data_IF_500025424166
#
_entry.id   IF_500025424166
#
_cell.length_a   1.000
_cell.length_b   1.000
_cell.length_c   1.000
_cell.angle_alpha   90.00
_cell.angle_beta   90.00
_cell.angle_gamma   90.00
#
_symmetry.space_group_name_H-M   'P 1'
#
loop_
_entity.id
_entity.type
_entity.pdbx_description
1 polymer ?
#
# COMPACT_ATOMS: atom_id res chain seq x y z
N UNK A 1 16.75 -4.50 -9.17
CA UNK A 1 16.66 -2.55 -9.13
C UNK A 1 17.00 -2.27 -7.86
N UNK A 2 18.18 -1.68 -8.09
CA UNK A 2 18.80 -0.87 -6.90
C UNK A 2 17.83 0.05 -5.94
N UNK A 3 17.25 -0.39 -4.84
CA UNK A 3 16.19 0.45 -4.13
C UNK A 3 17.29 1.93 -3.34
N UNK A 4 18.34 1.96 -3.38
CA UNK A 4 18.99 3.18 -3.20
C UNK A 4 19.13 4.02 -4.37
N UNK A 5 18.18 4.23 -5.35
CA UNK A 5 18.59 5.30 -6.50
C UNK A 5 17.93 6.43 -5.86
N UNK A 6 18.19 7.28 -5.81
CA UNK A 6 17.52 8.48 -6.06
C UNK A 6 16.15 8.89 -6.50
N UNK A 7 14.99 9.11 -6.11
CA UNK A 7 14.16 9.47 -7.01
C UNK A 7 14.02 10.94 -7.97
N UNK A 8 13.65 11.01 -8.74
CA UNK A 8 14.03 12.16 -9.80
C UNK A 8 12.42 13.13 -9.59
N UNK A 9 12.69 14.25 -10.17
CA UNK A 9 11.48 15.10 -10.26
C UNK A 9 10.62 14.83 -10.72
N UNK A 10 11.10 13.74 -12.36
CA UNK A 10 10.06 13.55 -12.90
C UNK A 10 9.11 12.25 -11.94
N UNK A 11 9.87 11.16 -11.73
CA UNK A 11 9.33 10.07 -11.06
C UNK A 11 7.98 10.58 -10.47
N UNK A 12 8.69 11.42 -9.16
CA UNK A 12 7.81 12.02 -8.29
C UNK A 12 6.91 12.83 -8.81
N UNK A 13 6.89 13.50 -9.99
CA UNK A 13 5.31 13.88 -10.83
C UNK A 13 4.34 12.82 -11.40
N UNK A 14 5.41 12.02 -11.72
CA UNK A 14 4.20 10.71 -12.61
C UNK A 14 3.34 10.20 -11.28
N UNK A 15 4.05 9.87 -10.37
CA UNK A 15 3.44 9.24 -8.87
C UNK A 15 2.11 10.06 -8.00
N UNK A 16 2.65 11.84 -8.01
CA UNK A 16 1.75 12.25 -7.81
C UNK A 16 0.66 12.52 -8.62
N UNK A 17 -0.09 12.00 -9.71
CA UNK A 17 -0.95 12.19 -10.77
C UNK A 17 -1.11 11.04 -11.22
N UNK A 18 -0.79 9.97 -10.25
CA UNK A 18 -1.13 8.67 -10.41
C UNK A 18 -2.18 7.75 -11.24
N UNK A 19 -3.73 8.43 -10.64
CA UNK A 19 -4.36 8.05 -11.69
C UNK A 19 -4.74 8.61 -12.64
N UNK A 20 -4.11 9.58 -13.21
CA UNK A 20 -4.08 10.31 -14.82
C UNK A 20 -3.11 9.22 -15.84
N UNK A 21 -2.09 9.22 -14.96
CA UNK A 21 -0.96 8.67 -15.57
C UNK A 21 -1.54 7.01 -16.05
N UNK A 22 -2.03 6.31 -15.30
CA UNK A 22 -2.73 4.74 -15.16
C UNK A 22 -4.04 5.12 -15.87
N UNK A 23 -5.04 5.92 -16.33
CA UNK A 23 -6.22 6.14 -16.78
C UNK A 23 -5.41 6.05 -18.26
N UNK A 24 -4.52 7.42 -18.46
CA UNK A 24 -3.68 7.03 -20.25
C UNK A 24 -3.00 5.56 -20.48
N UNK A 25 -2.61 4.98 -19.47
CA UNK A 25 -2.05 4.12 -19.90
C UNK A 25 -3.24 3.25 -20.12
N UNK A 26 -3.85 2.83 -19.58
CA UNK A 26 -5.35 1.53 -19.68
C UNK A 26 -5.75 2.13 -21.42
N UNK A 27 -6.27 3.49 -21.36
CA UNK A 27 -6.82 4.13 -22.70
C UNK A 27 -5.85 3.86 -23.84
N UNK A 28 -4.47 3.75 -23.84
CA UNK A 28 -3.60 3.57 -24.77
C UNK A 28 -3.40 2.21 -25.02
N UNK A 29 -3.20 1.21 -24.36
CA UNK A 29 -3.49 0.04 -24.17
C UNK A 29 -4.56 -0.44 -24.76
N UNK A 30 -6.05 0.10 -24.73
CA UNK A 30 -6.83 -0.39 -25.38
C UNK A 30 -7.14 -0.13 -26.96
N UNK A 31 -6.68 1.15 -27.08
CA UNK A 31 -6.48 1.57 -28.47
C UNK A 31 -5.81 0.64 -29.08
N UNK A 32 -4.52 0.41 -28.91
CA UNK A 32 -3.70 -0.62 -29.69
C UNK A 32 -3.69 -2.04 -29.78
N UNK A 33 -4.46 -2.47 -28.38
CA UNK A 33 -5.12 -3.95 -28.30
C UNK A 33 -5.90 -4.00 -29.22
N UNK A 34 -7.00 -3.10 -29.94
CA UNK A 34 -8.17 -2.85 -30.94
C UNK A 34 -7.57 -2.97 -31.98
N UNK A 35 -6.65 -1.70 -32.30
CA UNK A 35 -5.89 -1.75 -33.74
C UNK A 35 -5.29 -3.04 -34.07
N UNK A 36 -4.47 -3.73 -33.23
CA UNK A 36 -3.77 -4.67 -33.56
C UNK A 36 -5.14 -6.17 -33.99
N UNK A 37 -5.81 -6.06 -32.93
CA UNK A 37 -7.46 -6.81 -33.38
C UNK A 37 -7.68 -6.73 -34.91
N UNK A 38 -8.19 -5.34 -35.03
CA UNK A 38 -8.48 -4.46 -36.69
C UNK A 38 -7.28 -5.49 -37.56
N UNK A 39 -6.91 -4.85 -37.61
CA UNK A 39 -5.23 -5.38 -38.52
C UNK A 39 -4.73 -6.73 -39.02
N UNK A 40 -5.27 -7.82 -37.57
CA UNK A 40 -5.28 -9.07 -38.29
C UNK A 40 -6.19 -10.23 -38.37
N UNK A 41 -7.28 -9.38 -38.09
CA UNK A 41 -8.79 -9.87 -38.36
C UNK A 41 -9.42 -10.98 -37.60
N UNK A 42 -8.58 -10.55 -35.90
CA UNK A 42 -9.01 -12.12 -35.42
C UNK A 42 -10.09 -12.35 -35.03
N UNK A 43 -10.55 -13.47 -35.22
CA UNK A 43 -11.61 -14.18 -34.40
C UNK A 43 -12.19 -13.58 -32.84
N UNK A 44 -13.52 -13.92 -32.66
CA UNK A 44 -13.75 -13.25 -31.04
C UNK A 44 -13.34 -11.81 -30.68
N UNK A 45 -13.17 -10.98 -31.47
CA UNK A 45 -12.21 -9.92 -30.95
C UNK A 45 -12.33 -9.32 -29.41
N UNK A 46 -13.39 -9.23 -29.27
CA UNK A 46 -13.59 -8.95 -27.37
C UNK A 46 -13.08 -9.19 -26.62
N UNK A 47 -12.56 -10.82 -26.27
CA UNK A 47 -11.99 -11.28 -25.34
C UNK A 47 -10.87 -11.18 -25.35
N UNK A 48 -9.70 -10.29 -26.29
CA UNK A 48 -8.21 -9.71 -26.23
C UNK A 48 -8.29 -8.54 -24.98
N UNK A 49 -9.41 -7.23 -25.34
CA UNK A 49 -10.02 -6.48 -24.78
C UNK A 49 -10.50 -6.64 -23.58
N UNK A 50 -11.44 -7.28 -23.40
CA UNK A 50 -12.08 -8.12 -22.06
C UNK A 50 -10.38 -8.35 -21.14
N UNK A 51 -9.83 -8.97 -21.24
CA UNK A 51 -8.70 -9.80 -20.80
C UNK A 51 -7.97 -8.35 -20.20
N UNK A 52 -7.30 -8.03 -21.59
CA UNK A 52 -6.43 -6.31 -21.29
C UNK A 52 -6.77 -5.65 -20.41
N UNK A 53 -8.63 -5.40 -20.29
CA UNK A 53 -8.76 -4.26 -19.01
C UNK A 53 -9.15 -5.12 -17.64
N UNK A 54 -9.19 -6.36 -17.55
CA UNK A 54 -9.25 -6.90 -16.39
C UNK A 54 -8.12 -7.22 -15.63
N UNK A 55 -6.89 -7.68 -16.09
CA UNK A 55 -5.64 -7.92 -16.22
C UNK A 55 -4.90 -6.23 -15.29
N UNK A 56 -4.95 -5.59 -16.73
CA UNK A 56 -4.74 -3.91 -16.17
C UNK A 56 -5.32 -3.13 -14.95
N UNK A 57 -6.63 -3.42 -14.79
CA UNK A 57 -7.75 -2.96 -13.75
C UNK A 57 -6.97 -2.33 -12.99
N UNK A 58 -7.51 -1.56 -11.62
CA UNK A 58 -7.52 -0.55 -10.86
C UNK A 58 -6.28 -1.17 -10.29
N UNK A 59 -5.52 -2.04 -10.28
CA UNK A 59 -4.16 -2.14 -9.47
C UNK A 59 -3.40 -2.24 -10.87
N UNK A 60 -2.68 -1.45 -11.24
CA UNK A 60 -1.32 -1.50 -12.40
C UNK A 60 0.20 -1.72 -11.93
N UNK A 61 0.68 -2.53 -10.26
CA UNK A 61 2.21 -1.69 -10.71
C UNK A 61 2.07 -3.32 -10.91
N UNK A 62 3.50 -3.15 -11.87
CA UNK A 62 4.04 -4.30 -12.11
C UNK A 62 4.08 -6.06 -11.62
N UNK A 63 4.34 -6.07 -9.96
CA UNK A 63 4.66 -6.79 -9.41
C UNK A 63 3.21 -7.38 -9.12
N UNK A 64 1.94 -6.69 -9.48
CA UNK A 64 0.54 -7.37 -9.41
C UNK A 64 -0.19 -7.95 -10.88
N UNK A 65 0.54 -7.02 -12.00
CA UNK A 65 0.26 -7.17 -13.17
C UNK A 65 0.50 -8.97 -14.10
N UNK A 66 2.30 -9.18 -13.61
CA UNK A 66 2.22 -10.08 -13.69
C UNK A 66 1.77 -11.63 -13.45
N UNK A 67 1.51 -11.86 -12.06
CA UNK A 67 1.18 -12.80 -11.23
C UNK A 67 -0.66 -13.00 -11.76
N UNK A 68 -1.67 -11.74 -12.24
CA UNK A 68 -2.73 -11.92 -12.33
C UNK A 68 -3.04 -12.28 -13.87
N UNK A 69 -1.61 -12.05 -14.58
CA UNK A 69 -1.88 -12.41 -16.05
C UNK A 69 -1.37 -14.05 -15.95
N UNK A 70 -0.46 -14.31 -15.22
CA UNK A 70 -0.61 -16.17 -15.15
C UNK A 70 -1.55 -16.68 -14.57
N UNK A 71 -2.55 -16.13 -13.33
CA UNK A 71 -3.33 -16.92 -12.67
C UNK A 71 -4.90 -16.87 -14.47
N UNK A 72 -4.65 -15.87 -15.07
CA UNK A 72 -5.81 -15.62 -15.68
C UNK A 72 -5.40 -16.81 -16.81
N UNK A 73 -4.26 -16.63 -17.71
CA UNK A 73 -3.92 -17.59 -18.55
C UNK A 73 -3.93 -19.32 -17.86
N UNK A 74 -3.47 -19.84 -17.07
CA UNK A 74 -3.61 -21.00 -15.80
C UNK A 74 -5.58 -21.55 -15.56
N UNK A 75 -5.58 -20.44 -15.30
CA UNK A 75 -7.58 -20.37 -14.61
C UNK A 75 -8.09 -20.87 -16.44
N UNK A 76 -7.86 -19.96 -17.14
CA UNK A 76 -8.65 -19.93 -18.70
C UNK A 76 -8.23 -21.71 -18.96
N UNK A 77 -7.20 -21.67 -19.20
CA UNK A 77 -6.54 -23.16 -19.98
C UNK A 77 -6.93 -24.60 -18.71
N UNK A 78 -6.94 -24.42 -17.61
CA UNK A 78 -7.87 -25.30 -16.86
C UNK A 78 -9.46 -25.24 -17.20
N UNK A 79 -9.74 -23.98 -17.06
CA UNK A 79 -11.42 -24.07 -17.64
C UNK A 79 -11.80 -24.34 -18.76
N UNK A 80 -10.84 -24.43 -19.58
CA UNK A 80 -10.98 -24.91 -21.11
C UNK A 80 -11.04 -26.40 -21.70
N UNK A 81 -10.40 -27.25 -20.72
CA UNK A 81 -9.84 -27.98 -20.54
C UNK A 81 -11.08 -29.10 -19.95
N UNK A 82 -11.42 -28.71 -18.66
CA UNK A 82 -12.90 -28.89 -18.02
C UNK A 82 -14.02 -28.82 -18.73
N UNK A 83 -14.12 -27.83 -19.44
CA UNK A 83 -15.24 -27.77 -20.35
C UNK A 83 -15.30 -28.57 -21.89
N UNK A 84 -14.26 -28.78 -22.23
CA UNK A 84 -13.73 -29.54 -23.02
C UNK A 84 -14.45 -31.32 -22.64
N UNK A 85 -13.74 -31.41 -21.63
CA UNK A 85 -14.28 -32.71 -21.04
C UNK A 85 -15.82 -32.55 -20.69
N UNK A 86 -16.12 -32.09 -20.47
CA UNK A 86 -17.88 -31.56 -20.17
C UNK A 86 -18.59 -31.62 -21.34
N UNK A 87 -18.28 -30.92 -22.17
CA UNK A 87 -18.76 -31.45 -23.81
C UNK A 87 -18.70 -32.83 -24.16
N UNK A 88 -17.81 -33.62 -24.05
CA UNK A 88 -17.07 -34.64 -24.70
C UNK A 88 -18.45 -35.74 -23.79
N UNK A 89 -18.41 -35.79 -22.79
CA UNK A 89 -19.51 -36.10 -21.47
C UNK A 89 -21.17 -36.17 -22.25
N UNK A 90 -21.00 -34.32 -22.09
CA UNK A 90 -22.53 -34.30 -22.55
C UNK A 90 -23.26 -35.56 -24.08
N UNK A 91 -21.87 -35.75 -25.19
CA UNK A 91 -22.13 -36.62 -26.01
C UNK A 91 -22.62 -38.32 -25.85
N UNK A 92 -22.12 -38.39 -24.65
CA UNK A 92 -22.27 -39.72 -23.85
C UNK A 92 -23.88 -39.75 -23.51
N UNK A 93 -24.03 -39.02 -21.81
CA UNK A 93 -25.39 -38.30 -21.58
C UNK A 93 -25.16 -37.24 -20.79
N UNK A 94 -26.36 -36.39 -21.02
CA UNK A 94 -26.70 -35.26 -19.85
C UNK A 94 -25.87 -35.27 -18.42
N UNK A 95 -27.18 -36.31 -18.48
CA UNK A 95 -26.93 -36.50 -16.46
C UNK A 95 -25.24 -36.85 -16.32
N UNK A 96 -24.55 -37.28 -16.86
CA UNK A 96 -22.90 -37.54 -16.53
C UNK A 96 -22.24 -36.31 -16.75
N UNK A 97 -22.62 -35.17 -18.11
CA UNK A 97 -21.88 -33.66 -18.12
C UNK A 97 -22.48 -33.06 -16.70
N UNK A 98 -23.52 -33.07 -16.35
CA UNK A 98 -23.92 -32.46 -15.08
C UNK A 98 -23.30 -32.32 -14.18
N UNK A 99 -23.33 -33.94 -13.61
CA UNK A 99 -22.42 -34.53 -12.41
C UNK A 99 -20.89 -33.66 -12.52
N UNK A 100 -20.29 -33.67 -14.11
CA UNK A 100 -18.70 -33.48 -13.93
C UNK A 100 -18.94 -31.92 -13.63
N UNK A 101 -19.63 -30.95 -14.31
CA UNK A 101 -19.93 -29.61 -14.14
C UNK A 101 -20.06 -29.22 -12.56
N UNK A 102 -20.77 -30.01 -11.89
CA UNK A 102 -21.02 -29.72 -10.83
C UNK A 102 -19.63 -30.49 -9.59
N UNK A 103 -19.73 -31.20 -9.89
CA UNK A 103 -17.70 -31.19 -9.12
C UNK A 103 -16.98 -30.21 -9.43
N UNK A 104 -16.55 -30.08 -10.82
CA UNK A 104 -15.54 -29.07 -11.23
C UNK A 104 -16.31 -27.92 -10.60
N UNK A 105 -17.49 -27.57 -10.76
CA UNK A 105 -17.81 -25.93 -9.72
C UNK A 105 -17.41 -25.97 -8.68
N UNK A 106 -17.71 -27.14 -7.91
CA UNK A 106 -17.76 -27.33 -6.25
C UNK A 106 -15.94 -27.12 -6.04
N UNK A 107 -15.42 -27.52 -7.01
CA UNK A 107 -13.69 -27.31 -6.52
C UNK A 107 -13.41 -25.74 -7.22
N UNK A 108 -13.90 -25.28 -7.98
CA UNK A 108 -13.71 -23.77 -8.50
C UNK A 108 -14.02 -22.90 -7.19
N UNK A 109 -15.24 -23.09 -6.56
CA UNK A 109 -16.05 -22.89 -5.40
C UNK A 109 -14.53 -22.63 -4.23
N UNK A 110 -14.14 -24.01 -3.84
CA UNK A 110 -13.29 -23.93 -2.83
C UNK A 110 -12.11 -23.84 -2.89
N UNK A 111 -11.57 -23.35 -4.66
CA UNK A 111 -10.39 -23.00 -4.63
C UNK A 111 -10.24 -21.12 -4.32
N UNK A 112 -11.54 -20.73 -4.92
CA UNK A 112 -11.87 -19.45 -4.76
C UNK A 112 -12.26 -19.00 -3.08
N UNK A 113 -12.20 -19.76 -2.17
CA UNK A 113 -11.79 -19.38 -0.99
C UNK A 113 -10.50 -19.57 -0.70
N UNK A 114 -9.64 -20.59 -1.40
CA UNK A 114 -7.99 -20.61 -0.83
C UNK A 114 -6.89 -19.44 -1.23
N UNK A 115 -5.81 -19.92 -1.27
CA UNK A 115 -4.64 -18.96 -1.57
C UNK A 115 -4.91 -18.59 -3.09
N UNK A 116 -5.68 -18.77 -3.84
CA UNK A 116 -5.36 -18.25 -5.43
C UNK A 116 -6.88 -18.02 -5.41
N UNK A 117 -7.47 -17.25 -5.28
CA UNK A 117 -9.29 -16.77 -5.32
C UNK A 117 -9.33 -16.84 -7.03
N UNK A 118 -8.88 -15.62 -7.39
CA UNK A 118 -8.49 -15.69 -8.71
C UNK A 118 -8.60 -16.16 -9.85
N UNK A 119 -7.71 -16.96 -9.73
CA UNK A 119 -7.91 -18.55 -10.12
C UNK A 119 -8.66 -19.32 -10.13
N UNK A 120 -9.34 -19.83 -8.94
CA UNK A 120 -10.53 -20.22 -9.00
C UNK A 120 -11.82 -19.54 -9.67
N UNK A 121 -11.97 -18.81 -9.38
CA UNK A 121 -12.62 -18.11 -10.18
C UNK A 121 -12.92 -17.97 -11.92
N UNK A 122 -11.61 -18.00 -12.40
CA UNK A 122 -11.41 -17.61 -13.72
C UNK A 122 -11.48 -19.13 -14.54
N UNK A 123 -11.24 -20.12 -13.51
CA UNK A 123 -11.58 -21.58 -13.92
C UNK A 123 -13.27 -21.89 -14.00
N UNK A 124 -13.92 -21.28 -12.93
CA UNK A 124 -15.36 -21.42 -13.10
C UNK A 124 -15.93 -20.67 -14.29
N UNK A 125 -15.73 -19.54 -14.65
CA UNK A 125 -15.91 -18.49 -15.56
C UNK A 125 -15.95 -19.07 -16.73
N UNK A 126 -14.54 -19.76 -17.11
CA UNK A 126 -14.21 -20.13 -18.69
C UNK A 126 -14.88 -21.49 -18.86
N UNK A 127 -14.89 -22.89 -17.51
CA UNK A 127 -16.17 -23.28 -18.15
C UNK A 127 -17.50 -23.59 -17.91
N UNK A 128 -18.53 -22.41 -17.09
CA UNK A 128 -19.13 -22.11 -17.72
C UNK A 128 -19.97 -21.90 -18.83
N UNK A 129 -18.55 -20.73 -19.63
CA UNK A 129 -18.80 -19.98 -20.88
C UNK A 129 -18.76 -21.03 -22.00
N UNK A 130 -17.18 -22.58 -21.78
CA UNK A 130 -16.74 -22.97 -22.83
C UNK A 130 -18.06 -23.89 -22.82
N UNK A 131 -18.93 -24.54 -21.35
CA UNK A 131 -20.27 -25.54 -21.86
C UNK A 131 -21.28 -24.80 -22.00
N UNK A 132 -21.86 -23.50 -21.81
CA UNK A 132 -22.91 -22.47 -22.70
C UNK A 132 -23.08 -22.31 -23.88
N UNK A 133 -22.01 -22.89 -24.55
CA UNK A 133 -21.75 -22.45 -26.48
C UNK A 133 -22.09 -23.63 -26.85
N UNK A 134 -22.90 -23.43 -27.93
CA UNK A 134 -23.64 -24.26 -29.14
C UNK A 134 -22.85 -25.64 -28.92
N UNK A 135 -23.49 -26.67 -29.05
CA UNK A 135 -23.17 -28.21 -29.15
C UNK A 135 -22.05 -28.24 -30.17
N UNK A 136 -21.16 -28.35 -30.11
CA UNK A 136 -20.01 -28.86 -31.09
C UNK A 136 -19.23 -27.57 -32.18
N UNK A 137 -19.33 -26.64 -31.20
CA UNK A 137 -17.90 -25.69 -31.76
C UNK A 137 -16.72 -25.66 -30.63
N UNK A 138 -16.43 -26.42 -30.97
CA UNK A 138 -14.93 -26.62 -30.35
C UNK A 138 -13.86 -25.45 -30.73
N UNK A 139 -13.88 -25.06 -31.36
CA UNK A 139 -12.93 -24.05 -32.46
C UNK A 139 -13.75 -22.58 -31.70
N UNK A 140 -14.66 -22.44 -31.59
CA UNK A 140 -14.74 -21.50 -30.16
C UNK A 140 -14.44 -21.47 -29.19
N UNK A 141 -14.06 -22.72 -28.40
CA UNK A 141 -13.59 -22.33 -26.95
C UNK A 141 -11.68 -22.53 -27.32
N UNK A 142 -11.62 -23.13 -28.49
CA UNK A 142 -9.74 -22.97 -28.75
C UNK A 142 -9.75 -21.74 -29.16
N UNK A 143 -9.70 -20.60 -30.08
CA UNK A 143 -10.38 -19.35 -30.51
C UNK A 143 -10.40 -18.50 -28.83
N UNK A 144 -11.45 -18.56 -28.19
CA UNK A 144 -11.45 -18.01 -26.71
C UNK A 144 -10.11 -17.99 -25.57
N UNK A 145 -9.37 -19.02 -25.66
CA UNK A 145 -8.62 -19.56 -25.01
C UNK A 145 -7.18 -18.86 -25.73
N UNK A 146 -7.28 -19.20 -26.63
CA UNK A 146 -5.99 -18.08 -27.25
C UNK A 146 -5.88 -16.66 -27.41
N UNK A 147 -7.38 -16.15 -27.47
CA UNK A 147 -7.57 -14.56 -27.54
C UNK A 147 -7.69 -14.00 -25.79
N UNK A 148 -7.23 -14.82 -24.92
CA UNK A 148 -7.60 -14.53 -23.14
C UNK A 148 -5.60 -14.63 -23.21
N UNK A 149 -5.26 -15.39 -23.42
CA UNK A 149 -3.97 -15.56 -24.19
C UNK A 149 -3.16 -14.56 -24.21
N UNK A 150 -3.45 -14.17 -25.78
CA UNK A 150 -3.46 -12.79 -26.25
C UNK A 150 -3.04 -11.66 -25.63
N UNK A 151 -4.83 -11.53 -25.24
CA UNK A 151 -4.94 -9.98 -23.98
C UNK A 151 -4.17 -10.18 -22.97
N UNK A 152 -3.39 -11.41 -22.31
CA UNK A 152 -2.85 -11.03 -21.19
C UNK A 152 -1.32 -10.81 -21.26
N UNK A 153 -0.72 -11.63 -22.45
CA UNK A 153 0.39 -11.12 -23.02
C UNK A 153 0.38 -9.65 -23.50
N UNK A 154 -0.39 -9.00 -24.29
CA UNK A 154 -0.42 -7.60 -24.47
C UNK A 154 -0.57 -6.52 -23.32
N UNK A 155 -1.25 -6.93 -21.92
CA UNK A 155 -1.50 -6.48 -20.89
C UNK A 155 -0.03 -6.37 -20.09
N UNK A 156 0.72 -7.61 -20.27
CA UNK A 156 1.92 -7.75 -20.00
C UNK A 156 3.06 -6.65 -20.55
N UNK A 157 2.99 -6.54 -21.75
CA UNK A 157 4.08 -5.93 -23.18
C UNK A 157 3.62 -4.57 -22.34
N UNK A 158 2.02 -3.62 -22.38
CA UNK A 158 1.99 -2.41 -22.80
C UNK A 158 2.17 -2.01 -20.82
N UNK A 159 2.06 -3.38 -20.16
CA UNK A 159 2.61 -2.83 -18.77
C UNK A 159 4.30 -2.92 -18.04
N UNK A 160 4.70 -3.58 -19.18
CA UNK A 160 5.91 -3.59 -19.23
C UNK A 160 6.78 -2.44 -19.95
N UNK A 161 6.03 -1.82 -20.75
CA UNK A 161 6.92 -0.75 -21.86
C UNK A 161 7.21 0.43 -20.64
N UNK A 162 5.85 1.05 -19.63
CA UNK A 162 6.25 2.06 -18.25
C UNK A 162 5.38 1.49 -17.41
N UNK A 163 6.85 0.14 -16.68
CA UNK A 163 6.26 -0.31 -15.38
C UNK A 163 6.36 0.82 -14.17
N UNK A 164 4.93 0.76 -13.39
CA UNK A 164 5.09 1.62 -12.64
C UNK A 164 5.02 0.55 -11.19
N UNK A 165 6.32 1.11 -10.40
CA UNK A 165 6.69 0.78 -9.35
C UNK A 165 5.71 0.38 -7.41
N UNK A 166 5.19 -0.54 -6.81
CA UNK A 166 4.81 0.00 -5.83
C UNK A 166 5.56 0.28 -5.16
N UNK A 167 7.00 0.13 -5.34
CA UNK A 167 8.17 0.71 -4.01
C UNK A 167 8.00 1.87 -4.45
N UNK A 168 8.34 2.32 -5.54
CA UNK A 168 8.58 4.05 -5.74
C UNK A 168 7.47 4.26 -4.92
N UNK A 169 5.94 4.07 -5.06
CA UNK A 169 4.89 5.08 -4.66
C UNK A 169 4.87 4.36 -3.33
N UNK A 170 5.10 3.83 -2.71
CA UNK A 170 5.09 3.29 -1.03
C UNK A 170 6.60 4.53 -0.41
N UNK A 171 7.44 4.42 -1.03
CA UNK A 171 8.72 5.36 -0.61
C UNK A 171 7.97 7.36 -0.57
N UNK A 172 7.50 7.28 -2.06
CA UNK A 172 6.69 8.49 -1.87
C UNK A 172 5.14 9.00 -1.00
N UNK A 173 4.53 7.65 -0.46
CA UNK A 173 3.76 7.71 0.24
C UNK A 173 4.17 7.97 1.80
N UNK A 174 4.81 7.48 1.87
CA UNK A 174 5.39 7.01 3.24
C UNK A 174 6.31 8.46 3.89
N UNK A 175 7.09 8.94 2.67
CA UNK A 175 7.88 10.32 2.65
C UNK A 175 6.66 11.43 3.31
N UNK A 176 5.73 11.19 2.44
CA UNK A 176 4.51 12.62 2.21
C UNK A 176 3.80 12.21 3.49
N UNK A 177 3.27 11.05 4.56
CA UNK A 177 2.74 10.96 5.47
C UNK A 177 4.02 11.35 6.73
N UNK A 178 4.81 10.89 6.84
CA UNK A 178 6.28 11.48 7.66
C UNK A 178 6.09 12.71 7.45
N UNK A 179 5.92 13.46 6.27
CA UNK A 179 6.37 15.09 6.15
C UNK A 179 4.47 15.66 6.60
N UNK A 180 3.36 15.26 6.41
CA UNK A 180 2.16 15.83 7.17
C UNK A 180 2.06 15.69 8.64
N UNK A 181 2.72 14.76 9.04
CA UNK A 181 2.97 14.27 10.70
C UNK A 181 3.84 15.34 11.12
N UNK A 182 5.02 15.58 10.56
CA UNK A 182 5.92 17.00 11.04
C UNK A 182 5.21 18.12 11.00
N UNK A 183 4.40 18.38 10.20
CA UNK A 183 3.96 19.42 9.67
C UNK A 183 2.50 19.76 10.96
N UNK A 184 1.82 18.46 11.03
CA UNK A 184 0.95 18.60 12.25
C UNK A 184 1.24 18.63 13.79
N UNK A 185 2.71 17.61 14.27
CA UNK A 185 3.29 17.99 14.97
C UNK A 185 3.82 19.63 14.99
N UNK A 186 4.31 19.99 14.01
CA UNK A 186 5.02 21.75 14.28
C UNK A 186 3.95 22.37 14.83
N UNK A 187 2.00 22.18 14.28
CA UNK A 187 1.49 23.11 14.59
C UNK A 187 0.39 22.89 15.94
N UNK A 188 0.95 21.47 16.29
CA UNK A 188 0.19 21.37 17.66
C UNK A 188 0.84 22.08 18.65
N UNK A 189 2.12 21.64 18.70
CA UNK A 189 3.37 22.18 19.49
C UNK A 189 3.75 23.89 19.45
N UNK A 190 3.63 24.44 18.56
CA UNK A 190 3.68 25.69 18.20
C UNK A 190 3.43 26.60 19.59
N UNK A 191 4.60 27.18 20.60
CA UNK A 191 5.08 28.07 21.47
C UNK A 191 4.07 29.60 21.23
N UNK A 192 3.33 29.53 20.19
CA UNK A 192 2.77 31.26 20.04
C UNK A 192 1.26 30.86 20.21
N UNK A 193 1.18 29.58 19.91
CA UNK A 193 -0.80 29.14 20.73
C UNK A 193 -1.02 29.52 21.86
N UNK A 194 -2.00 29.87 22.07
CA UNK A 194 -2.37 30.29 23.20
C UNK A 194 -4.28 29.37 23.39
N UNK A 195 -4.47 28.78 22.65
CA UNK A 195 -5.70 27.90 22.52
C UNK A 195 -5.05 26.50 21.23
N UNK A 196 -5.51 25.45 21.95
CA UNK A 196 -5.82 24.04 20.66
C UNK A 196 -6.36 24.29 19.77
N UNK A 197 -5.10 23.90 18.72
CA UNK A 197 -5.39 24.28 17.69
C UNK A 197 -6.15 22.62 16.67
N UNK A 198 -7.30 23.31 15.90
CA UNK A 198 -7.99 22.15 15.19
C UNK A 198 -7.86 21.23 14.32
N UNK A 199 -6.86 19.99 14.74
CA UNK A 199 -6.39 19.06 13.76
C UNK A 199 -6.98 17.83 13.12
N UNK A 200 -8.17 17.75 14.11
CA UNK A 200 -8.81 16.37 13.99
C UNK A 200 -8.80 15.98 12.09
N UNK A 201 -9.29 16.55 11.44
CA UNK A 201 -9.53 16.80 9.99
C UNK A 201 -7.90 16.33 9.81
N UNK A 202 -6.93 16.57 9.95
CA UNK A 202 -5.69 16.20 9.41
C UNK A 202 -4.91 14.71 10.11
N UNK A 203 -5.30 14.71 11.14
CA UNK A 203 -4.77 13.17 12.15
C UNK A 203 -5.62 12.23 11.38
N UNK A 204 -6.91 12.24 11.14
CA UNK A 204 -7.68 11.67 10.52
C UNK A 204 -7.56 11.30 9.41
N UNK A 205 -7.13 11.78 8.53
CA UNK A 205 -6.62 12.24 7.17
C UNK A 205 -5.14 11.25 6.96
N UNK A 206 -4.28 11.34 8.43
CA UNK A 206 -2.92 10.88 8.14
C UNK A 206 -3.57 9.10 8.53
N UNK A 207 -4.55 9.08 9.25
CA UNK A 207 -4.41 7.69 9.69
C UNK A 207 -5.35 6.90 8.24
N UNK A 208 -6.29 7.32 7.43
CA UNK A 208 -6.89 6.96 6.53
C UNK A 208 -6.01 6.91 5.40
N UNK A 209 -4.56 7.88 5.15
CA UNK A 209 -3.45 7.55 4.59
C UNK A 209 -2.80 6.30 4.85
N UNK A 210 -2.39 6.05 5.95
CA UNK A 210 -1.67 5.04 6.11
C UNK A 210 -2.22 3.58 5.85
N UNK A 211 -3.69 3.76 6.33
CA UNK A 211 -4.52 2.82 5.68
C UNK A 211 -4.44 2.65 4.39
N UNK A 212 -4.24 3.27 3.32
CA UNK A 212 -4.58 3.10 2.40
C UNK A 212 -2.73 2.61 1.50
N UNK A 213 -1.31 2.50 2.53
CA UNK A 213 -0.34 2.34 2.24
C UNK A 213 -0.42 0.53 2.23
N UNK A 214 -1.01 0.34 3.07
CA UNK A 214 -1.25 -1.52 3.53
C UNK A 214 -1.45 -1.94 2.00
N UNK A 215 -2.10 -1.58 0.71
CA UNK A 215 -2.54 -2.36 -0.72
C UNK A 215 -0.94 -2.43 -1.63
N UNK A 216 -0.07 -1.05 -1.04
CA UNK A 216 1.34 -1.20 -1.52
C UNK A 216 2.26 -2.33 -1.21
N UNK A 217 1.68 -2.91 0.28
CA UNK A 217 3.00 -3.69 1.16
C UNK A 217 3.28 -4.99 0.43
N UNK A 218 1.93 -5.82 -0.11
CA UNK A 218 2.51 -7.22 -0.77
C UNK A 218 3.08 -6.80 -2.68
N UNK A 219 2.85 -5.83 -3.15
CA UNK A 219 3.11 -5.52 -4.39
C UNK A 219 4.42 -4.93 -4.32
N UNK A 220 5.19 -3.96 -2.93
CA UNK A 220 6.78 -3.84 -3.50
C UNK A 220 7.36 -5.08 -2.26
N UNK A 221 6.78 -5.47 -1.29
CA UNK A 221 8.03 -6.87 -1.47
C UNK A 221 8.00 -7.67 -2.47
N UNK A 222 7.22 -8.17 -3.09
CA UNK A 222 7.46 -8.45 -4.27
C UNK A 222 8.54 -8.49 -5.55
N UNK A 223 8.56 -6.86 -5.71
CA UNK A 223 9.44 -6.10 -6.38
C UNK A 223 10.74 -6.01 -5.91
N UNK A 224 11.23 -6.03 -4.83
CA UNK A 224 12.04 -5.96 -4.05
C UNK A 224 12.82 -7.13 -3.16
N UNK A 225 11.82 -8.18 -3.21
CA UNK A 225 12.06 -9.21 -2.77
C UNK A 225 12.74 -9.02 -1.11
N UNK A 226 12.38 -7.46 -0.60
CA UNK A 226 12.31 -7.47 0.94
C UNK A 226 10.73 -8.63 1.41
N UNK A 227 11.82 -9.05 2.78
CA UNK A 227 10.18 -9.26 3.18
C UNK A 227 9.04 -8.62 3.91
N UNK A 228 8.06 -9.23 3.12
CA UNK A 228 6.70 -8.34 3.29
C UNK A 228 6.76 -7.98 4.95
N UNK A 229 6.86 -8.91 6.45
CA UNK A 229 6.80 -8.13 7.81
C UNK A 229 7.71 -6.98 7.63
N UNK A 230 8.98 -6.65 7.03
CA UNK A 230 9.83 -5.17 7.23
C UNK A 230 8.26 -4.06 6.81
N UNK A 231 8.00 -4.11 5.66
CA UNK A 231 6.69 -3.40 5.12
C UNK A 231 5.79 -3.01 6.26
N UNK A 232 5.22 -4.17 6.73
CA UNK A 232 4.13 -4.33 7.92
C UNK A 232 4.87 -3.55 8.93
N UNK A 233 5.94 -4.06 9.51
CA UNK A 233 6.51 -3.38 10.66
C UNK A 233 6.61 -1.56 10.87
N UNK A 234 7.08 -1.12 9.44
CA UNK A 234 6.96 -0.12 8.97
C UNK A 234 5.80 0.71 8.84
N UNK A 235 4.65 -0.13 8.52
CA UNK A 235 3.24 0.44 8.68
C UNK A 235 2.56 0.75 9.69
N UNK A 236 2.65 -0.50 10.62
CA UNK A 236 2.37 -0.21 12.46
C UNK A 236 2.78 0.51 12.79
N UNK A 237 4.18 0.84 12.78
CA UNK A 237 4.74 1.91 13.36
C UNK A 237 4.41 3.38 12.90
N UNK A 238 4.32 3.30 11.58
CA UNK A 238 3.93 4.63 11.05
C UNK A 238 2.01 4.67 11.60
N UNK A 239 1.38 3.91 11.80
CA UNK A 239 0.06 4.11 12.31
C UNK A 239 -0.04 4.82 14.08
N UNK A 240 0.73 3.82 14.49
CA UNK A 240 1.40 4.15 16.39
C UNK A 240 1.94 5.71 16.26
N UNK A 241 2.48 5.82 15.48
CA UNK A 241 2.99 7.56 15.33
C UNK A 241 2.08 8.43 15.18
N UNK A 242 1.06 8.26 14.36
CA UNK A 242 -0.29 9.24 14.27
C UNK A 242 -1.20 9.02 15.76
N UNK A 243 -1.43 7.89 15.79
CA UNK A 243 -2.14 7.62 17.49
C UNK A 243 -1.35 8.27 18.33
N UNK A 244 -0.01 8.15 18.64
CA UNK A 244 0.49 9.12 19.47
C UNK A 244 0.74 10.32 19.43
N UNK A 245 0.87 10.40 18.31
CA UNK A 245 0.34 12.47 18.47
C UNK A 245 -0.89 12.86 18.51
N UNK A 246 -1.23 12.28 18.35
CA UNK A 246 -3.06 12.44 19.03
C UNK A 246 -2.97 12.55 20.82
N UNK A 247 -2.61 11.78 21.26
CA UNK A 247 -2.30 11.68 22.51
C UNK A 247 -1.48 12.52 22.98
N UNK A 248 -0.25 12.62 22.32
CA UNK A 248 0.49 13.84 22.63
C UNK A 248 -0.45 15.49 22.50
N UNK A 249 -1.14 15.15 21.51
CA UNK A 249 -1.53 16.96 21.68
C UNK A 249 -3.16 16.85 22.68
N UNK A 250 -4.00 15.67 23.15
CA UNK A 250 -4.39 15.37 24.13
C UNK A 250 -3.70 16.06 25.63
N UNK A 251 -2.43 14.95 26.24
CA UNK A 251 -1.63 15.73 27.03
C UNK A 251 -0.92 17.17 27.20
N UNK A 252 -1.06 17.78 25.89
CA UNK A 252 -0.13 19.00 26.38
C UNK A 252 -1.04 19.94 26.30
N UNK A 253 -2.52 19.72 25.53
CA UNK A 253 -3.79 21.01 25.93
C UNK A 253 -4.69 19.99 26.48
N UNK A 254 -4.01 19.14 28.16
CA UNK A 254 -5.07 18.91 28.78
C UNK A 254 -5.79 20.16 29.88
N UNK A 255 -5.03 20.88 30.41
CA UNK A 255 -5.19 21.96 31.52
C UNK A 255 -4.71 23.05 31.14
N UNK A 256 -4.63 24.05 31.21
CA UNK A 256 -3.91 25.45 31.30
C UNK A 256 -2.73 25.71 31.89
N UNK A 257 -2.96 25.57 33.15
CA UNK A 257 -1.84 25.27 34.02
C UNK A 257 -0.81 24.08 33.63
N UNK A 258 -1.01 22.90 32.75
CA UNK A 258 -0.61 22.13 32.79
C UNK A 258 0.47 22.54 31.25
N UNK A 259 -0.18 23.30 30.37
CA UNK A 259 0.11 24.35 29.29
C UNK A 259 1.83 24.63 29.22
N UNK A 260 1.27 25.59 30.49
CA UNK A 260 2.05 26.83 30.78
C UNK A 260 3.80 26.33 31.55
N UNK A 261 3.02 24.84 32.00
CA UNK A 261 4.48 24.44 32.98
C UNK A 261 5.24 23.94 31.41
N UNK A 262 4.39 23.23 30.29
CA UNK A 262 5.02 22.99 29.50
C UNK A 262 5.40 23.94 28.33
N UNK A 263 4.97 24.94 28.41
CA UNK A 263 5.68 26.07 27.18
C UNK A 263 6.79 27.01 28.24
N UNK A 264 7.40 26.33 29.09
CA UNK A 264 7.95 27.24 29.74
C UNK A 264 9.72 25.91 30.23
N UNK A 265 8.92 24.68 29.68
CA UNK A 265 10.29 23.63 29.83
C UNK A 265 11.19 23.88 28.31
N UNK A 266 12.41 24.34 28.97
CA UNK A 266 13.55 24.38 27.26
C UNK A 266 13.73 23.48 26.91
N UNK A 267 14.20 22.92 27.90
CA UNK A 267 14.60 21.21 27.46
C UNK A 267 13.78 20.69 26.54
N UNK A 268 12.82 20.66 26.55
CA UNK A 268 11.55 19.68 26.10
C UNK A 268 11.67 20.41 24.68
N UNK A 269 11.72 21.81 24.14
CA UNK A 269 11.77 21.97 22.76
C UNK A 269 12.89 22.00 22.45
N UNK A 270 14.01 21.53 23.50
CA UNK A 270 14.87 21.03 22.30
C UNK A 270 14.71 19.62 21.64
N UNK A 271 14.13 18.89 22.70
CA UNK A 271 13.80 17.61 22.71
C UNK A 271 12.76 17.56 21.16
N UNK A 272 11.73 18.40 20.96
CA UNK A 272 10.71 18.88 19.90
C UNK A 272 11.32 19.08 18.32
N UNK A 273 12.51 20.05 19.06
CA UNK A 273 13.30 20.26 17.46
C UNK A 273 14.15 18.97 17.21
N UNK A 274 14.47 18.04 18.30
CA UNK A 274 15.89 16.49 17.75
C UNK A 274 14.88 15.94 16.66
N UNK A 275 12.89 15.72 17.69
CA UNK A 275 12.30 14.57 17.12
C UNK A 275 12.14 15.69 15.36
N UNK A 276 11.90 16.70 15.16
CA UNK A 276 11.55 16.95 14.19
C UNK A 276 12.90 16.59 12.84
N UNK A 277 14.12 17.29 13.01
CA UNK A 277 15.30 16.44 12.75
C UNK A 277 15.20 15.53 12.43
N UNK A 278 15.24 14.37 12.98
CA UNK A 278 14.52 12.82 12.53
C UNK A 278 13.67 12.79 11.79
N UNK A 279 12.99 13.39 11.92
CA UNK A 279 11.30 13.39 10.87
C UNK A 279 12.12 13.85 9.36
N UNK A 280 12.61 14.59 9.62
CA UNK A 280 12.79 15.03 8.60
C UNK A 280 14.24 14.39 7.64
N UNK A 281 15.33 14.05 7.97
CA UNK A 281 15.99 12.93 7.58
C UNK A 281 15.54 11.91 7.28
N UNK A 282 14.78 11.60 7.79
CA UNK A 282 13.95 10.17 7.41
C UNK A 282 12.88 10.41 6.12
N UNK A 283 12.64 11.94 5.59
CA UNK A 283 11.60 11.87 4.61
C UNK A 283 12.95 12.01 3.53
N UNK A 284 13.99 12.62 3.61
CA UNK A 284 15.17 13.26 2.81
C UNK A 284 15.95 11.39 2.56
N UNK A 285 16.28 10.60 3.48
CA UNK A 285 16.03 9.16 3.32
C UNK A 285 15.57 8.65 2.41
N UNK A 286 13.93 8.70 2.37
CA UNK A 286 12.82 7.79 1.75
C UNK A 286 13.02 8.46 0.07
N UNK A 287 13.91 9.68 -0.04
CA UNK A 287 13.69 10.63 -1.49
C UNK A 287 15.29 10.29 -2.26
N UNK A 288 15.78 10.19 -1.31
CA UNK A 288 17.71 9.95 -1.86
C UNK A 288 17.71 8.62 -1.69
N UNK A 289 16.94 7.57 -1.09
CA UNK A 289 17.34 6.06 -1.10
C UNK A 289 19.05 5.90 -0.46
N UNK A 290 19.37 7.20 0.06
CA UNK A 290 20.38 6.65 1.45
C UNK A 290 20.25 6.82 2.41
N UNK A 291 19.78 6.06 3.18
CA UNK A 291 19.30 5.60 4.59
C UNK A 291 20.63 5.89 5.68
N UNK A 292 20.74 6.66 6.33
CA UNK A 292 21.40 6.76 7.91
C UNK A 292 20.83 6.25 8.49
N UNK A 293 21.34 5.20 9.69
CA UNK A 293 20.62 5.25 10.93
C UNK A 293 20.23 6.25 11.60
N UNK A 294 19.67 7.10 11.81
CA UNK A 294 19.42 8.22 12.92
C UNK A 294 19.08 7.35 14.39
N UNK A 295 20.65 8.00 15.04
CA UNK A 295 20.42 7.73 17.01
C UNK A 295 19.76 8.95 16.96
N UNK A 296 18.81 8.80 18.40
CA UNK A 296 18.41 9.85 19.55
C UNK A 296 19.15 10.22 20.35
N UNK A 297 19.32 11.48 20.91
CA UNK A 297 20.30 11.25 21.63
C UNK A 297 19.38 11.12 22.69
N UNK A 298 19.73 10.76 23.91
CA UNK A 298 18.90 10.21 25.10
C UNK A 298 19.20 10.96 26.06
N UNK A 299 20.18 11.63 26.09
CA UNK A 299 20.88 12.62 27.45
C UNK A 299 20.06 13.82 26.58
N UNK A 300 19.52 14.15 25.88
CA UNK A 300 18.31 15.84 25.60
C UNK A 300 17.20 15.14 26.76
N UNK A 301 16.25 13.79 26.06
CA UNK A 301 15.12 13.19 27.22
C UNK A 301 15.31 13.16 28.52
N UNK A 302 16.43 12.35 28.46
CA UNK A 302 16.68 12.43 30.35
C UNK A 302 16.82 14.49 31.17
N UNK A 303 17.55 14.81 30.41
CA UNK A 303 17.76 16.24 30.38
C UNK A 303 15.86 17.28 30.62
N UNK A 304 15.42 16.72 29.47
CA UNK A 304 13.91 17.37 29.78
C UNK A 304 12.99 16.80 30.48
N UNK A 305 13.23 15.81 30.97
CA UNK A 305 12.48 15.08 32.35
C UNK A 305 12.59 15.64 33.47
N UNK A 306 14.33 15.87 33.79
CA UNK A 306 14.88 16.49 34.59
C UNK A 306 14.29 17.75 35.22
N UNK A 307 14.49 19.05 33.62
CA UNK A 307 13.40 20.00 33.99
C UNK A 307 12.30 19.98 34.59
N UNK A 308 11.25 18.83 34.00
CA UNK A 308 10.29 18.83 34.14
C UNK A 308 10.04 18.79 35.81
N UNK A 309 10.29 17.77 35.99
CA UNK A 309 10.49 17.65 37.74
C UNK A 309 10.48 18.61 38.44
N UNK A 310 11.61 19.30 37.95
CA UNK A 310 12.50 20.16 39.01
C UNK A 310 11.34 21.92 38.85
N UNK A 311 10.33 21.62 37.38
CA UNK A 311 9.26 22.70 37.43
C UNK A 311 8.22 22.27 38.39
N UNK A 312 7.67 20.90 37.95
CA UNK A 312 6.87 20.69 39.00
C UNK A 312 7.23 20.51 40.85
N UNK A 313 7.97 20.31 40.89
CA UNK A 313 8.42 20.72 42.64
C UNK A 313 8.70 22.10 43.02
N UNK A 314 8.98 22.60 42.09
CA UNK A 314 8.99 24.31 42.45
C UNK A 314 7.12 24.84 42.62
N UNK A 315 6.32 24.05 42.61
CA UNK A 315 5.12 24.31 42.50
C UNK A 315 3.97 23.02 42.95
N UNK A 316 3.75 23.32 44.31
CA UNK A 316 3.16 22.23 45.40
C UNK A 316 1.84 22.22 45.15
N UNK A 317 1.15 23.45 44.27
CA UNK A 317 -0.16 23.17 44.42
C UNK A 317 -0.98 22.97 43.17
N UNK A 318 0.41 22.34 42.47
CA UNK A 318 -0.08 21.62 41.34
C UNK A 318 -0.61 19.97 40.91
N UNK A 319 -0.74 19.32 41.99
CA UNK A 319 -0.99 18.12 41.95
C UNK A 319 -1.84 17.09 40.61
N UNK A 320 -2.78 18.43 40.41
CA UNK A 320 -3.96 17.98 39.46
C UNK A 320 -2.94 18.15 38.13
N UNK A 321 -2.08 17.96 37.94
CA UNK A 321 -1.64 19.00 36.63
C UNK A 321 -0.94 17.65 36.58
N UNK A 322 0.33 16.62 37.16
CA UNK A 322 1.07 15.86 36.90
C UNK A 322 0.67 14.91 36.22
N UNK A 323 -0.03 14.43 36.27
CA UNK A 323 -0.63 13.25 35.77
C UNK A 323 -0.46 13.55 33.63
N UNK A 324 -0.78 14.35 33.23
CA UNK A 324 -0.96 15.20 31.86
C UNK A 324 0.29 15.53 31.51
N UNK A 325 1.03 15.67 32.32
CA UNK A 325 3.08 16.47 32.20
C UNK A 325 3.41 14.98 31.91
N UNK A 326 3.41 14.32 33.31
CA UNK A 326 4.13 12.73 32.74
C UNK A 326 3.84 12.26 31.77
N UNK A 327 2.50 11.86 31.11
CA UNK A 327 1.80 11.24 30.42
C UNK A 327 2.63 11.76 28.89
N UNK A 328 2.49 13.40 28.65
CA UNK A 328 3.52 13.91 27.37
C UNK A 328 4.53 13.25 27.69
N UNK A 329 5.63 13.74 28.66
CA UNK A 329 7.17 13.53 28.61
C UNK A 329 7.09 11.65 28.12
N UNK A 330 6.06 10.75 28.70
CA UNK A 330 6.35 9.45 28.40
C UNK A 330 6.03 9.28 26.83
N UNK A 331 4.86 10.21 26.18
CA UNK A 331 4.62 9.83 25.19
C UNK A 331 5.61 10.15 23.81
N UNK A 332 6.40 10.98 24.45
CA UNK A 332 7.68 12.02 23.60
C UNK A 332 8.50 10.60 23.32
N UNK A 333 9.34 9.97 24.85
CA UNK A 333 10.08 9.16 25.00
C UNK A 333 9.47 7.67 23.97
N UNK A 334 8.11 7.74 23.73
CA UNK A 334 8.47 6.53 23.44
C UNK A 334 8.14 6.82 21.90
N UNK A 335 7.93 7.97 21.16
CA UNK A 335 8.06 8.43 19.98
C UNK A 335 9.19 8.35 19.44
N UNK A 336 9.81 8.94 20.47
CA UNK A 336 11.39 8.79 19.98
C UNK A 336 11.94 7.36 19.64
N UNK A 337 11.73 6.63 20.41
CA UNK A 337 12.08 5.16 20.32
C UNK A 337 11.36 4.33 18.81
N UNK A 338 9.90 4.87 18.73
CA UNK A 338 9.43 4.36 17.43
C UNK A 338 9.94 5.00 16.46
N UNK A 339 10.71 6.06 16.61
CA UNK A 339 11.57 6.52 15.17
C UNK A 339 12.70 5.73 15.12
N UNK A 340 13.19 5.66 15.88
CA UNK A 340 14.21 4.85 16.16
C UNK A 340 14.24 3.73 15.36
N UNK A 341 13.19 3.04 15.60
CA UNK A 341 12.77 1.61 15.14
C UNK A 341 12.37 1.75 13.05
N UNK A 342 11.65 2.66 13.44
CA UNK A 342 11.40 3.48 12.15
C UNK A 342 12.48 3.64 11.05
N UNK A 343 13.43 3.94 11.57
CA UNK A 343 14.94 4.32 10.98
C UNK A 343 15.35 3.57 10.58
N UNK A 344 15.78 2.22 11.54
CA UNK A 344 16.13 0.97 11.09
C UNK A 344 15.70 0.07 10.25
N UNK A 345 14.38 -0.13 10.29
CA UNK A 345 13.31 -0.77 9.11
C UNK A 345 13.53 -0.23 7.66
N UNK A 346 13.36 1.01 7.73
CA UNK A 346 13.56 2.60 6.65
C UNK A 346 15.09 1.25 6.04
N UNK A 347 16.29 1.94 6.75
CA UNK A 347 17.68 0.91 5.90
C UNK A 347 17.36 0.04 5.36
N UNK A 348 16.88 -0.63 6.52
CA UNK A 348 16.42 -2.45 5.81
C UNK A 348 15.65 -2.30 4.59
N UNK A 349 14.32 -1.79 4.58
CA UNK A 349 13.86 -1.52 3.03
C UNK A 349 14.86 -1.08 1.79
N UNK A 350 15.94 0.26 2.36
CA UNK A 350 16.16 0.69 1.28
C UNK A 350 17.74 0.28 1.01
N UNK A 351 18.62 -0.83 2.12
CA UNK A 351 19.62 -1.64 1.79
C UNK A 351 18.97 -2.64 1.04
N UNK A 352 20.07 -2.85 -0.49
CA UNK A 352 20.10 -3.90 -1.31
C UNK A 352 21.25 -4.55 -1.12
#
# INVERSE_FOLDING_TARGET
>A
MRADKSLSPFEIRVYRHYRIVHGTRVALAFLLTFLIIRLFTIPESTWPLVTMVVIMGPISFWGNVVPRAFERIGGTVLGSILGLIALQLELISLPLMLVWCAAAMFLCGWLALGKKPYQGLLIGVTLAIVVGSPTGEIDTALWRSGDVILGSLLAMLFTGIWPQRAFIHWRIQLAKSLTEYNRVYQSAFSPNLLERPRLESHLQKLLTDAVKMRGLIAPASKETRIPKSIYEGIQTINRNLVCMLELQINAYWATRPSHFVLLNAQKLRDTQHMMQQILLSLVHALYEGNPQPVFANTEKLNDAVEELRQLLDNHHDLKVVETPIYGYVWLNMETVHQLELLSNLICRALRK
#
